data_IF_667252810530
#
_entry.id   IF_667252810530
#
_cell.length_a   1.000
_cell.length_b   1.000
_cell.length_c   1.000
_cell.angle_alpha   90.00
_cell.angle_beta   90.00
_cell.angle_gamma   90.00
#
_symmetry.space_group_name_H-M   'P 1'
#
loop_
_entity.id
_entity.type
_entity.pdbx_description
1 polymer ?
#
# COMPACT_ATOMS: atom_id res chain seq x y z
N UNK A 1 -17.02 -9.17 -37.75
CA UNK A 1 -16.13 -9.66 -36.67
C UNK A 1 -15.05 -10.64 -37.02
N UNK A 2 -13.91 -10.20 -36.39
CA UNK A 2 -12.96 -10.78 -37.20
C UNK A 2 -11.95 -11.81 -36.22
N UNK A 3 -12.30 -13.07 -36.42
CA UNK A 3 -11.92 -14.34 -35.90
C UNK A 3 -10.28 -13.99 -35.08
N UNK A 4 -10.53 -13.97 -33.90
CA UNK A 4 -9.53 -13.78 -32.71
C UNK A 4 -8.85 -15.04 -33.33
N UNK A 5 -7.29 -15.35 -33.46
CA UNK A 5 -6.50 -16.71 -33.54
C UNK A 5 -6.73 -17.65 -32.28
N UNK A 6 -8.16 -18.42 -32.29
CA UNK A 6 -8.61 -19.51 -31.56
C UNK A 6 -7.16 -20.19 -31.20
N UNK A 7 -5.74 -20.11 -30.65
CA UNK A 7 -4.68 -21.37 -30.26
C UNK A 7 -4.94 -20.48 -28.96
N UNK A 8 -5.11 -21.87 -27.88
CA UNK A 8 -5.13 -21.82 -26.32
C UNK A 8 -3.85 -21.72 -25.96
N UNK A 9 -2.97 -21.46 -26.51
CA UNK A 9 -1.40 -21.50 -26.55
C UNK A 9 -0.46 -20.51 -27.18
N UNK A 10 -1.34 -18.96 -27.50
CA UNK A 10 -0.70 -17.94 -28.66
C UNK A 10 0.05 -16.83 -27.59
N UNK A 11 0.86 -16.33 -27.48
CA UNK A 11 1.41 -15.19 -26.96
C UNK A 11 0.54 -14.13 -26.99
N UNK A 12 0.36 -13.54 -26.09
CA UNK A 12 -1.17 -12.21 -26.02
C UNK A 12 -0.28 -10.87 -26.20
N UNK A 13 -0.17 -9.89 -26.36
CA UNK A 13 0.06 -8.60 -26.44
C UNK A 13 -1.21 -7.79 -25.42
N UNK A 14 -0.59 -6.89 -24.48
CA UNK A 14 -1.52 -6.30 -24.10
C UNK A 14 -0.73 -5.35 -22.97
N UNK A 15 -0.95 -4.15 -23.07
CA UNK A 15 -0.57 -2.23 -23.06
C UNK A 15 1.15 -2.11 -23.53
N UNK A 16 1.35 -2.98 -24.90
CA UNK A 16 2.33 -3.06 -25.49
C UNK A 16 3.55 -3.94 -24.84
N UNK A 17 2.97 -5.09 -24.26
CA UNK A 17 3.79 -6.21 -23.54
C UNK A 17 3.60 -7.03 -24.05
N UNK A 18 4.41 -8.54 -24.36
CA UNK A 18 4.07 -9.92 -24.82
C UNK A 18 4.14 -10.24 -23.69
N UNK A 19 3.00 -11.16 -23.37
CA UNK A 19 2.99 -12.35 -22.42
C UNK A 19 2.26 -13.54 -23.01
N UNK A 20 3.75 -14.80 -22.87
CA UNK A 20 3.81 -15.55 -23.72
C UNK A 20 3.17 -16.98 -22.27
N UNK A 21 2.69 -17.90 -22.97
CA UNK A 21 1.34 -18.80 -22.07
C UNK A 21 2.63 -19.70 -21.56
N UNK A 22 2.71 -19.53 -20.06
CA UNK A 22 3.32 -20.73 -19.24
C UNK A 22 1.74 -21.04 -18.23
N UNK A 23 2.47 -22.72 -18.19
CA UNK A 23 1.75 -22.79 -17.18
C UNK A 23 1.33 -22.73 -15.59
N UNK A 24 0.58 -22.79 -15.39
CA UNK A 24 0.27 -22.28 -13.43
C UNK A 24 -0.97 -22.26 -13.38
N UNK A 25 -1.16 -22.40 -11.77
CA UNK A 25 -2.27 -22.57 -11.07
C UNK A 25 -2.66 -21.58 -10.02
N UNK A 26 -3.69 -20.66 -9.60
CA UNK A 26 -4.15 -20.30 -9.12
C UNK A 26 -4.96 -20.19 -8.06
N UNK A 27 -4.78 -20.12 -6.59
CA UNK A 27 -6.08 -20.53 -5.87
C UNK A 27 -6.40 -19.26 -4.64
N UNK A 28 -7.66 -19.56 -3.84
CA UNK A 28 -7.10 -19.01 -2.71
C UNK A 28 -7.26 -17.32 -3.16
N UNK A 29 -7.91 -16.97 -4.43
CA UNK A 29 -8.24 -15.72 -4.51
C UNK A 29 -9.33 -15.12 -4.18
N UNK A 30 -9.97 -15.60 -2.66
CA UNK A 30 -11.19 -15.20 -2.34
C UNK A 30 -11.35 -13.86 -1.55
N UNK A 31 -11.61 -12.79 -1.82
CA UNK A 31 -12.23 -11.58 -0.86
C UNK A 31 -12.81 -12.03 -0.13
N UNK A 32 -11.97 -12.13 0.84
CA UNK A 32 -12.66 -12.57 2.26
C UNK A 32 -13.29 -10.59 2.86
N UNK A 33 -14.68 -10.58 3.50
CA UNK A 33 -15.71 -9.11 3.81
C UNK A 33 -15.50 -9.42 5.54
N UNK A 34 -14.40 -10.65 5.93
CA UNK A 34 -14.40 -10.57 7.54
C UNK A 34 -12.79 -10.26 8.23
N UNK A 35 -12.05 -9.37 7.22
CA UNK A 35 -10.87 -8.92 7.63
C UNK A 35 -9.50 -9.63 7.82
N UNK A 36 -9.51 -11.35 7.25
CA UNK A 36 -8.51 -11.26 7.11
C UNK A 36 -7.86 -11.45 5.17
N UNK A 37 -6.73 -11.01 5.06
CA UNK A 37 -6.68 -11.10 3.80
C UNK A 37 -6.08 -11.81 3.26
N UNK A 38 -6.61 -12.37 1.86
CA UNK A 38 -6.42 -13.90 1.33
C UNK A 38 -4.72 -13.93 1.22
N UNK A 39 -4.29 -15.19 1.36
CA UNK A 39 -2.82 -15.69 0.56
C UNK A 39 -3.25 -16.84 -0.16
N UNK A 40 -3.27 -16.21 -1.21
CA UNK A 40 -3.70 -17.37 -2.47
C UNK A 40 -2.03 -17.88 -2.64
N UNK A 41 -2.21 -19.26 -3.36
CA UNK A 41 -1.37 -20.15 -3.57
C UNK A 41 -0.71 -20.47 -5.15
N UNK A 42 0.14 -19.63 -5.50
CA UNK A 42 0.53 -19.69 -7.03
C UNK A 42 1.33 -21.07 -7.20
N UNK A 43 0.69 -21.76 -8.21
CA UNK A 43 1.68 -22.95 -8.71
C UNK A 43 1.83 -22.77 -9.69
N UNK A 44 3.82 -22.84 -10.38
CA UNK A 44 3.91 -22.68 -11.47
C UNK A 44 4.86 -23.52 -11.85
N UNK A 45 4.83 -23.84 -13.13
CA UNK A 45 5.19 -25.31 -14.16
C UNK A 45 6.89 -24.98 -13.71
N UNK A 46 7.74 -26.24 -13.84
CA UNK A 46 8.88 -25.81 -13.70
C UNK A 46 9.39 -26.70 -15.23
N UNK A 47 8.98 -26.07 -15.95
CA UNK A 47 9.03 -26.85 -17.30
C UNK A 47 10.86 -26.26 -17.60
N UNK A 48 11.45 -27.51 -18.02
CA UNK A 48 13.33 -27.08 -17.86
C UNK A 48 13.98 -26.87 -16.90
N UNK A 49 13.42 -26.63 -15.67
CA UNK A 49 13.79 -26.22 -14.27
C UNK A 49 14.21 -24.53 -14.43
N UNK A 50 13.39 -24.49 -14.98
CA UNK A 50 13.48 -23.17 -15.14
C UNK A 50 13.17 -22.10 -14.09
N UNK A 51 11.87 -22.03 -12.84
CA UNK A 51 11.69 -21.39 -11.82
C UNK A 51 12.63 -21.68 -11.16
N UNK A 52 13.34 -23.02 -10.71
CA UNK A 52 14.44 -23.49 -10.21
C UNK A 52 15.66 -22.34 -9.87
N UNK A 53 15.64 -22.52 -11.53
CA UNK A 53 17.03 -21.60 -11.63
C UNK A 53 16.36 -19.79 -11.11
N UNK A 54 15.43 -19.45 -10.97
CA UNK A 54 14.98 -18.00 -11.18
C UNK A 54 14.95 -17.88 -9.27
N UNK A 55 14.32 -19.23 -8.77
CA UNK A 55 14.26 -19.25 -7.05
C UNK A 55 15.96 -18.90 -7.18
N UNK A 56 16.71 -19.38 -7.25
CA UNK A 56 18.42 -20.18 -7.22
C UNK A 56 19.20 -18.45 -6.95
N UNK A 57 18.57 -17.56 -8.37
CA UNK A 57 19.05 -16.58 -8.64
C UNK A 57 18.61 -15.44 -7.83
N UNK A 58 17.37 -15.53 -7.43
CA UNK A 58 16.36 -14.20 -6.81
C UNK A 58 15.79 -14.42 -5.45
N UNK A 59 16.66 -15.18 -4.71
CA UNK A 59 16.23 -15.57 -2.82
C UNK A 59 14.80 -16.49 -3.09
N UNK A 60 14.20 -17.17 -4.04
CA UNK A 60 13.43 -17.98 -3.57
C UNK A 60 12.21 -16.75 -4.37
N UNK A 61 12.35 -15.80 -5.01
CA UNK A 61 11.59 -14.62 -5.03
C UNK A 61 11.31 -14.17 -4.48
N UNK A 62 11.20 -13.92 -2.95
CA UNK A 62 10.47 -13.85 -2.13
C UNK A 62 10.93 -11.62 -2.37
N UNK A 63 9.41 -11.35 -1.74
CA UNK A 63 9.02 -10.05 -2.43
C UNK A 63 8.76 -9.81 -3.71
N UNK A 64 9.12 -10.55 -4.53
CA UNK A 64 8.56 -10.50 -6.13
C UNK A 64 7.63 -9.69 -6.31
N UNK A 65 7.16 -9.26 -7.36
CA UNK A 65 5.97 -8.63 -7.48
C UNK A 65 5.06 -9.36 -8.44
N UNK A 66 3.81 -9.88 -8.28
CA UNK A 66 2.97 -11.10 -8.77
C UNK A 66 2.01 -9.67 -9.22
N UNK A 67 1.73 -9.30 -10.57
CA UNK A 67 0.48 -8.64 -11.36
C UNK A 67 -0.60 -9.73 -11.75
N UNK A 68 -1.38 -9.50 -11.33
CA UNK A 68 -2.97 -10.17 -11.94
C UNK A 68 -3.59 -9.45 -12.48
N UNK A 69 -4.02 -9.35 -14.38
CA UNK A 69 -4.24 -8.91 -15.18
C UNK A 69 -5.45 -9.45 -15.70
N UNK A 70 -6.60 -9.27 -15.26
CA UNK A 70 -8.13 -9.16 -15.67
C UNK A 70 -8.56 -8.80 -16.19
N UNK A 71 -8.94 -9.09 -17.55
CA UNK A 71 -9.54 -8.04 -18.91
C UNK A 71 -10.39 -9.18 -19.94
N UNK A 72 -11.25 -8.69 -21.05
CA UNK A 72 -11.80 -9.76 -21.58
C UNK A 72 -11.23 -9.46 -22.85
N UNK A 73 -11.50 -10.18 -23.50
CA UNK A 73 -10.78 -10.64 -24.92
C UNK A 73 -10.87 -9.78 -26.29
N UNK A 74 -12.33 -8.93 -25.72
CA UNK A 74 -12.59 -8.01 -26.69
C UNK A 74 -11.47 -6.73 -26.49
N UNK A 75 -10.85 -6.38 -25.57
CA UNK A 75 -9.90 -5.18 -25.07
C UNK A 75 -8.76 -5.29 -25.47
N UNK A 76 -8.09 -6.41 -25.27
CA UNK A 76 -6.87 -6.39 -25.80
C UNK A 76 -6.31 -5.40 -26.90
N UNK A 77 -5.09 -5.57 -27.05
CA UNK A 77 -4.75 -4.63 -28.33
C UNK A 77 -4.76 -4.72 -29.55
N UNK A 78 -4.69 -4.43 -30.56
CA UNK A 78 -5.27 -4.25 -32.13
C UNK A 78 -4.27 -5.26 -32.31
N UNK A 79 -2.89 -5.41 -32.24
CA UNK A 79 -1.47 -6.25 -32.51
C UNK A 79 -1.92 -7.86 -32.70
N UNK A 80 -3.25 -7.70 -31.65
CA UNK A 80 -3.57 -9.70 -31.31
C UNK A 80 -4.37 -10.09 -32.48
N UNK A 81 -4.54 -8.83 -33.41
CA UNK A 81 -6.01 -9.49 -34.54
C UNK A 81 -5.51 -8.90 -36.16
N UNK A 82 -5.34 -9.63 -37.23
CA UNK A 82 -5.04 -9.50 -38.43
C UNK A 82 -6.09 -8.28 -38.61
N UNK A 83 -6.99 -7.95 -38.51
CA UNK A 83 -7.71 -6.48 -38.91
C UNK A 83 -7.14 -5.47 -38.27
N UNK A 84 -6.60 -5.76 -37.26
CA UNK A 84 -6.57 -4.53 -35.68
C UNK A 84 -8.21 -5.22 -35.15
N UNK A 85 -7.83 -4.54 -33.75
CA UNK A 85 -8.94 -3.88 -33.13
C UNK A 85 -9.45 -2.80 -32.09
N UNK A 86 -10.67 -2.18 -33.06
CA UNK A 86 -11.34 -0.96 -32.68
C UNK A 86 -11.92 -1.28 -31.24
N UNK A 87 -12.25 -2.48 -30.58
CA UNK A 87 -12.84 -2.56 -29.56
C UNK A 87 -11.39 -2.50 -28.05
N UNK A 88 -10.10 -2.18 -28.95
CA UNK A 88 -9.42 -1.76 -27.99
C UNK A 88 -8.88 -1.24 -26.66
N UNK A 89 -8.87 -1.70 -25.83
CA UNK A 89 -9.10 -0.47 -24.08
C UNK A 89 -8.17 -0.42 -23.03
N UNK A 90 -7.12 -0.14 -23.18
CA UNK A 90 -6.13 -0.52 -21.80
C UNK A 90 -6.15 -0.04 -20.74
N UNK A 91 -8.00 0.56 -20.60
CA UNK A 91 -8.14 0.63 -19.42
C UNK A 91 -9.10 0.10 -18.67
N UNK A 92 -9.60 -1.02 -19.35
CA UNK A 92 -10.82 -1.89 -19.27
C UNK A 92 -10.27 -3.06 -18.82
N UNK A 93 -9.12 -3.02 -17.84
CA UNK A 93 -8.75 -4.17 -16.70
C UNK A 93 -9.02 -4.09 -15.42
N UNK A 94 -9.19 -4.97 -14.46
CA UNK A 94 -8.81 -5.37 -13.34
C UNK A 94 -7.51 -6.07 -12.48
N UNK A 95 -7.06 -4.98 -12.35
CA UNK A 95 -5.56 -5.35 -11.46
C UNK A 95 -5.67 -6.13 -10.28
N UNK A 96 -4.98 -6.97 -9.70
CA UNK A 96 -4.58 -7.21 -8.54
C UNK A 96 -3.19 -7.54 -8.43
N UNK A 97 -2.23 -6.96 -7.11
CA UNK A 97 -1.38 -6.96 -7.00
C UNK A 97 -0.67 -7.59 -5.77
N UNK A 98 -0.05 -9.03 -5.77
CA UNK A 98 0.30 -9.46 -5.01
C UNK A 98 2.01 -9.58 -4.90
N UNK A 99 2.35 -10.09 -3.61
CA UNK A 99 3.84 -10.35 -3.92
C UNK A 99 4.39 -11.93 -3.34
N UNK A 100 4.87 -12.37 -3.55
CA UNK A 100 5.64 -13.70 -3.03
C UNK A 100 6.17 -13.83 -1.16
N UNK A 101 5.43 -14.86 -0.78
CA UNK A 101 5.88 -14.63 0.54
C UNK A 101 6.94 -15.37 0.61
N UNK A 102 6.84 -16.77 0.42
CA UNK A 102 8.01 -17.47 0.60
C UNK A 102 7.39 -18.99 -0.50
N UNK A 103 8.27 -19.46 -0.82
CA UNK A 103 8.50 -20.51 -1.57
C UNK A 103 7.96 -21.92 -0.81
N UNK A 104 6.20 -22.39 -1.09
CA UNK A 104 6.44 -23.43 -0.04
C UNK A 104 6.19 -24.43 -0.56
N UNK A 105 6.43 -25.10 -1.89
CA UNK A 105 6.84 -26.14 -2.51
C UNK A 105 8.15 -26.18 -3.14
N UNK A 106 8.82 -27.00 -3.95
CA UNK A 106 9.37 -27.37 -5.06
C UNK A 106 9.82 -28.74 -4.95
N UNK A 107 8.86 -28.86 -6.65
CA UNK A 107 9.30 -30.15 -7.47
C UNK A 107 9.88 -30.27 -8.79
N UNK A 108 10.18 -31.47 -9.49
CA UNK A 108 10.79 -31.04 -11.02
C UNK A 108 9.64 -30.70 -12.16
N UNK A 109 8.39 -30.59 -11.69
CA UNK A 109 7.74 -30.32 -12.53
C UNK A 109 6.79 -28.94 -12.21
N UNK A 110 6.99 -28.72 -11.11
CA UNK A 110 6.18 -27.46 -10.46
C UNK A 110 6.63 -26.54 -9.14
N UNK A 111 6.69 -25.24 -9.02
CA UNK A 111 6.77 -24.32 -7.93
C UNK A 111 6.17 -23.87 -7.26
N UNK A 112 5.75 -24.08 -5.97
CA UNK A 112 4.51 -23.04 -5.28
C UNK A 112 4.90 -22.25 -4.46
N UNK A 113 4.13 -20.86 -4.36
CA UNK A 113 4.85 -19.67 -3.77
C UNK A 113 3.21 -19.85 -3.52
N UNK A 114 3.47 -19.41 -2.12
CA UNK A 114 2.76 -18.61 -0.97
C UNK A 114 2.19 -16.93 -1.64
N UNK A 115 1.33 -16.36 -2.14
CA UNK A 115 1.27 -15.01 -2.08
C UNK A 115 0.45 -14.02 -0.91
N UNK A 116 0.99 -12.89 -0.70
CA UNK A 116 0.46 -12.07 0.36
C UNK A 116 0.16 -10.83 -0.54
N UNK A 117 -0.71 -9.94 0.30
CA UNK A 117 -1.02 -8.74 0.06
C UNK A 117 0.06 -7.52 0.20
N UNK A 118 0.27 -6.30 -0.42
CA UNK A 118 0.75 -5.23 0.26
C UNK A 118 0.95 -4.76 1.55
N UNK A 119 -0.06 -5.02 2.25
CA UNK A 119 -0.50 -4.76 3.37
C UNK A 119 0.55 -5.87 4.28
N UNK A 120 1.03 -6.91 3.48
CA UNK A 120 0.87 -8.03 4.49
C UNK A 120 2.56 -8.13 4.86
N UNK A 121 3.65 -7.86 3.86
CA UNK A 121 5.13 -7.57 3.53
C UNK A 121 5.47 -6.48 4.33
N UNK A 122 4.85 -4.99 3.86
CA UNK A 122 5.13 -4.43 4.94
C UNK A 122 5.00 -4.07 6.27
N UNK A 123 6.17 -4.61 6.81
CA UNK A 123 6.47 -3.52 8.13
C UNK A 123 5.50 -2.51 8.30
N UNK A 124 4.77 -2.13 8.23
CA UNK A 124 3.71 -1.02 8.08
C UNK A 124 3.06 -1.50 9.77
N UNK A 125 3.58 -0.61 10.86
CA UNK A 125 2.54 -0.34 11.67
C UNK A 125 1.33 1.10 11.39
N UNK A 126 0.65 0.17 10.72
CA UNK A 126 -0.73 1.11 11.05
C UNK A 126 -0.72 1.03 12.53
N UNK A 127 -1.21 2.64 13.06
CA UNK A 127 -1.38 3.58 12.59
C UNK A 127 -0.35 4.64 12.46
N UNK A 128 0.06 5.51 11.07
CA UNK A 128 1.34 6.90 11.11
C UNK A 128 0.57 7.80 12.01
N UNK A 129 -0.48 7.57 12.70
CA UNK A 129 -1.27 8.67 13.66
C UNK A 129 -1.76 7.97 15.07
N UNK A 130 -1.76 7.66 16.19
CA UNK A 130 -2.10 7.02 16.64
C UNK A 130 -3.15 8.02 17.68
N UNK A 131 -4.25 7.32 17.61
CA UNK A 131 -5.14 8.35 18.55
C UNK A 131 -5.02 8.59 20.08
N UNK A 132 -3.85 9.82 20.19
CA UNK A 132 -3.79 10.25 21.69
C UNK A 132 -4.21 11.84 22.11
N UNK A 133 -4.60 11.95 23.04
CA UNK A 133 -4.89 13.02 23.32
C UNK A 133 -3.71 14.05 23.28
N UNK A 134 -2.35 13.89 22.71
CA UNK A 134 -1.53 14.78 22.95
C UNK A 134 -1.21 15.30 21.09
N UNK A 135 -0.75 16.73 21.38
CA UNK A 135 -0.55 17.15 19.99
C UNK A 135 0.54 16.33 19.05
N UNK A 136 0.29 15.76 17.97
CA UNK A 136 0.75 15.27 16.80
C UNK A 136 1.95 16.24 16.32
N UNK A 137 1.76 17.67 16.55
CA UNK A 137 2.73 18.54 15.86
C UNK A 137 3.66 19.01 16.90
N UNK A 138 3.41 18.55 18.54
CA UNK A 138 4.64 18.90 19.00
C UNK A 138 5.31 17.73 19.36
N UNK A 139 4.69 16.54 19.46
CA UNK A 139 5.87 15.27 19.91
C UNK A 139 6.65 14.68 18.35
N UNK A 140 6.29 15.69 16.88
CA UNK A 140 7.16 15.13 16.18
C UNK A 140 8.08 16.48 16.33
N UNK A 141 8.03 17.00 17.04
CA UNK A 141 8.68 18.62 16.77
C UNK A 141 8.45 19.66 15.59
N UNK A 142 7.67 19.59 15.19
CA UNK A 142 7.25 21.33 14.35
C UNK A 142 6.25 21.67 14.69
N UNK A 143 6.38 22.13 16.40
CA UNK A 143 6.13 22.59 17.00
C UNK A 143 6.87 24.89 16.15
N UNK A 144 5.85 25.33 15.62
CA UNK A 144 5.98 26.90 14.65
C UNK A 144 6.68 26.26 13.48
N UNK A 145 6.76 25.46 13.47
CA UNK A 145 7.47 25.42 11.75
C UNK A 145 6.41 25.10 10.70
N UNK A 146 5.13 25.64 10.84
CA UNK A 146 4.27 25.53 9.91
C UNK A 146 4.08 24.57 9.19
N UNK A 147 4.32 23.68 9.64
CA UNK A 147 3.91 21.82 8.97
C UNK A 147 2.94 21.39 10.26
N UNK A 148 1.86 21.43 9.83
CA UNK A 148 0.46 21.36 11.01
C UNK A 148 0.48 22.04 12.23
N UNK A 149 1.57 22.93 12.74
CA UNK A 149 1.34 23.67 13.92
C UNK A 149 1.79 25.03 13.18
N UNK A 150 1.23 26.37 13.03
CA UNK A 150 1.00 27.75 12.48
C UNK A 150 1.52 28.35 13.12
N UNK A 151 1.86 28.67 14.15
CA UNK A 151 1.69 29.61 15.58
C UNK A 151 2.67 30.02 15.59
N UNK A 152 2.56 31.64 15.30
CA UNK A 152 3.54 31.91 15.18
C UNK A 152 3.35 33.90 16.06
N UNK A 153 2.86 33.77 16.75
CA UNK A 153 2.58 34.50 18.23
C UNK A 153 3.83 34.70 18.81
N UNK A 154 3.87 35.74 19.69
CA UNK A 154 5.12 36.60 20.68
C UNK A 154 4.86 35.96 22.28
N UNK A 155 3.76 35.13 22.46
CA UNK A 155 3.32 34.22 23.86
C UNK A 155 4.05 33.02 23.79
N UNK A 156 5.31 32.90 24.80
CA UNK A 156 5.94 31.98 25.36
C UNK A 156 5.94 31.20 26.36
N UNK A 157 6.41 30.02 26.31
CA UNK A 157 5.68 28.95 27.47
C UNK A 157 6.77 28.06 27.73
N UNK A 158 6.78 27.91 29.03
CA UNK A 158 7.75 26.67 29.23
C UNK A 158 7.35 25.36 28.76
N UNK A 159 8.00 24.28 28.72
CA UNK A 159 7.27 22.74 28.70
C UNK A 159 6.63 22.67 29.57
N UNK A 160 6.30 23.22 30.81
CA UNK A 160 5.23 22.64 31.87
C UNK A 160 4.38 23.57 31.90
N UNK A 161 4.18 24.72 30.78
CA UNK A 161 2.93 25.78 30.74
C UNK A 161 3.42 26.59 31.20
N UNK A 162 3.94 27.38 31.92
CA UNK A 162 4.66 28.10 32.41
C UNK A 162 4.73 29.89 31.20
N UNK A 163 3.67 30.79 31.53
CA UNK A 163 4.45 32.06 30.79
C UNK A 163 5.67 32.57 31.34
N UNK A 164 6.42 32.48 30.21
CA UNK A 164 7.82 33.43 29.99
C UNK A 164 8.10 34.45 29.33
N UNK A 165 8.97 35.19 29.78
CA UNK A 165 9.41 36.54 28.63
C UNK A 165 10.45 35.95 27.55
N UNK A 166 11.05 34.95 27.94
CA UNK A 166 12.85 34.45 27.13
C UNK A 166 11.92 33.46 25.97
N UNK A 167 11.96 33.85 24.62
CA UNK A 167 11.80 33.30 23.55
C UNK A 167 12.49 31.62 23.51
N UNK A 168 14.16 31.93 24.18
CA UNK A 168 14.87 30.97 24.27
C UNK A 168 14.09 29.98 25.28
N UNK A 169 13.25 29.63 25.88
CA UNK A 169 12.51 28.88 26.77
C UNK A 169 11.45 28.27 26.34
N UNK A 170 10.56 28.68 25.24
CA UNK A 170 9.32 28.78 24.75
C UNK A 170 9.47 26.77 23.86
N UNK A 171 8.84 26.60 24.54
CA UNK A 171 8.55 24.87 24.56
C UNK A 171 7.22 24.02 24.17
N UNK A 172 6.58 23.66 23.29
CA UNK A 172 5.33 23.27 23.64
C UNK A 172 4.93 22.23 24.35
N UNK A 173 4.22 22.06 25.28
CA UNK A 173 3.92 20.54 26.28
C UNK A 173 2.83 19.87 25.47
N UNK A 174 2.07 19.88 23.91
CA UNK A 174 1.56 19.12 23.24
C UNK A 174 -0.10 19.15 24.08
N UNK A 175 0.09 19.72 25.22
CA UNK A 175 -1.15 19.69 25.47
C UNK A 175 -2.76 21.01 24.62
N UNK A 176 -3.63 20.23 24.79
CA UNK A 176 -5.19 21.26 24.26
C UNK A 176 -4.40 22.88 25.01
N UNK A 177 -4.35 22.92 26.02
CA UNK A 177 -4.64 24.25 26.67
C UNK A 177 -3.13 24.92 26.40
N UNK A 178 -2.11 24.33 26.29
CA UNK A 178 -1.12 25.18 25.90
C UNK A 178 -1.11 25.48 24.30
N UNK A 179 -2.04 24.92 23.58
CA UNK A 179 -2.67 25.42 22.69
C UNK A 179 -3.59 26.91 22.83
N UNK A 180 -4.59 26.73 23.78
CA UNK A 180 -5.36 27.93 24.06
C UNK A 180 -4.98 28.84 24.88
N UNK A 181 -3.53 28.52 25.17
CA UNK A 181 -2.76 30.26 26.01
C UNK A 181 -2.12 30.55 25.07
N UNK A 182 -1.97 30.07 23.80
CA UNK A 182 -1.11 30.63 22.75
C UNK A 182 -1.85 31.45 21.58
N UNK A 183 -3.13 30.53 21.07
CA UNK A 183 -4.19 31.47 20.14
C UNK A 183 -5.53 31.79 21.00
N UNK A 184 -5.23 31.76 22.25
CA UNK A 184 -6.87 32.01 22.77
C UNK A 184 -7.84 31.48 23.23
N UNK A 185 -8.81 31.51 23.72
CA UNK A 185 -9.87 30.32 23.87
C UNK A 185 -10.75 30.11 23.05
N UNK A 186 -11.05 31.23 22.32
CA UNK A 186 -12.15 31.23 21.20
C UNK A 186 -11.71 31.35 19.76
N UNK A 187 -10.40 31.28 19.77
CA UNK A 187 -9.75 30.94 18.37
C UNK A 187 -10.00 29.49 18.06
N UNK A 188 -9.87 28.96 16.93
CA UNK A 188 -9.64 27.81 15.72
C UNK A 188 -8.60 27.48 16.78
N UNK A 189 -8.38 26.22 17.63
CA UNK A 189 -6.97 25.87 17.92
C UNK A 189 -6.02 24.86 16.97
N UNK A 190 -4.98 25.00 16.53
CA UNK A 190 -4.18 24.12 15.64
C UNK A 190 -3.75 22.82 16.12
N UNK A 191 -4.19 21.79 16.78
CA UNK A 191 -4.32 21.05 17.76
C UNK A 191 -4.23 19.82 17.16
N UNK A 192 -2.77 19.13 16.88
CA UNK A 192 -3.13 17.82 16.24
C UNK A 192 -3.28 16.93 17.27
N UNK A 193 -4.03 16.78 18.43
CA UNK A 193 -4.28 15.58 19.07
C UNK A 193 -5.59 15.47 19.09
N UNK A 194 -6.21 14.28 19.94
CA UNK A 194 -7.59 13.46 20.08
C UNK A 194 -8.23 13.92 21.70
N UNK A 195 -8.39 15.32 21.82
CA UNK A 195 -8.77 15.81 23.09
C UNK A 195 -9.46 14.57 23.84
N UNK A 196 -10.44 13.71 23.03
CA UNK A 196 -11.63 12.97 23.53
C UNK A 196 -11.27 11.36 23.26
N UNK A 197 -10.13 11.03 23.51
CA UNK A 197 -9.22 9.84 22.99
C UNK A 197 -9.41 9.12 24.50
N UNK A 198 -9.54 9.94 26.07
CA UNK A 198 -9.29 9.63 27.19
C UNK A 198 -10.97 9.78 27.77
N UNK A 199 -11.60 10.11 26.46
CA UNK A 199 -13.05 10.15 27.18
C UNK A 199 -13.54 8.59 27.57
N UNK A 200 -12.79 8.32 28.65
CA UNK A 200 -13.23 7.26 28.98
C UNK A 200 -13.58 7.46 30.74
N UNK A 201 -15.20 7.38 30.94
CA UNK A 201 -15.65 7.25 32.25
C UNK A 201 -15.02 7.83 33.20
N UNK A 202 -15.62 8.90 33.73
CA UNK A 202 -16.06 9.42 35.31
C UNK A 202 -17.27 9.27 35.14
#
# INVERSE_FOLDING_TARGET
>A
MGSLRRRKSAAIIWQGNQYDPHPYELKGMELSSTGSQPTPTLSVGNVGNYVTALCLEYDDMVRAKVKIHTTLSKYLDAANWKKGNPGASPADERVQLFYVNAKTAETRVQVDFELCSPFDIQSLQLPTRQITPVCTWCMRGWYRSGTGCDYNGTKYFTKDGTPTDDPSKDVCGGRRQDCQDRHGPDAPLPFGGFPAANLQGK
#
